data_IF_301776953648
#
_entry.id   IF_301776953648
#
_cell.length_a   1.000
_cell.length_b   1.000
_cell.length_c   1.000
_cell.angle_alpha   90.00
_cell.angle_beta   90.00
_cell.angle_gamma   90.00
#
_symmetry.space_group_name_H-M   'P 1'
#
loop_
_entity.id
_entity.type
_entity.pdbx_description
1 polymer ?
#
# COMPACT_ATOMS: atom_id res chain seq x y z
N UNK A 1 -29.41 12.93 -26.17
CA UNK A 1 -29.32 13.89 -26.84
C UNK A 1 -27.75 14.19 -26.51
N UNK A 2 -27.41 13.69 -27.45
CA UNK A 2 -25.51 14.23 -27.26
C UNK A 2 -25.06 15.49 -28.47
N UNK A 3 -23.79 16.14 -28.42
CA UNK A 3 -24.08 16.84 -29.28
C UNK A 3 -21.88 17.26 -28.77
N UNK A 4 -21.55 17.22 -29.83
CA UNK A 4 -19.89 16.74 -29.64
C UNK A 4 -19.22 17.64 -29.59
N UNK A 5 -18.02 16.81 -29.35
CA UNK A 5 -16.34 17.28 -29.22
C UNK A 5 -15.89 18.56 -29.13
N UNK A 6 -14.75 18.47 -28.19
CA UNK A 6 -13.41 19.15 -28.64
C UNK A 6 -12.03 18.15 -28.35
N UNK A 7 -11.51 18.28 -29.11
CA UNK A 7 -10.07 17.11 -28.82
C UNK A 7 -9.52 16.76 -27.78
N UNK A 8 -9.61 15.86 -26.80
CA UNK A 8 -8.78 15.93 -26.00
C UNK A 8 -8.46 14.33 -26.61
N UNK A 9 -6.94 13.99 -26.48
CA UNK A 9 -6.50 12.67 -26.20
C UNK A 9 -7.40 12.10 -24.95
N UNK A 10 -7.53 11.04 -25.51
CA UNK A 10 -8.85 10.06 -24.64
C UNK A 10 -8.34 9.50 -23.39
N UNK A 11 -8.50 10.06 -22.42
CA UNK A 11 -8.74 9.91 -21.16
C UNK A 11 -10.40 9.78 -21.00
N UNK A 12 -10.80 8.68 -20.64
CA UNK A 12 -12.10 8.18 -20.51
C UNK A 12 -12.22 7.99 -18.89
N UNK A 13 -12.99 8.22 -18.36
CA UNK A 13 -13.25 7.93 -17.03
C UNK A 13 -14.06 6.54 -16.93
N UNK A 14 -13.75 5.78 -17.58
CA UNK A 14 -14.00 4.20 -17.88
C UNK A 14 -12.75 3.80 -17.14
N UNK A 15 -11.07 4.39 -17.10
CA UNK A 15 -10.28 3.74 -16.85
C UNK A 15 -9.66 3.67 -15.13
N UNK A 16 -9.81 2.95 -14.75
CA UNK A 16 -9.85 2.63 -12.99
C UNK A 16 -8.38 3.96 -12.85
N UNK A 17 -8.09 5.01 -13.33
CA UNK A 17 -6.59 5.58 -13.48
C UNK A 17 -6.67 7.36 -13.42
N UNK A 18 -6.24 7.65 -12.22
CA UNK A 18 -6.00 9.61 -12.64
C UNK A 18 -5.14 9.54 -13.84
N UNK A 19 -5.60 10.65 -14.95
CA UNK A 19 -4.43 10.87 -15.75
C UNK A 19 -3.80 12.11 -15.41
N UNK A 20 -3.60 12.63 -14.90
CA UNK A 20 -3.41 13.96 -14.32
C UNK A 20 -2.50 13.94 -12.41
N UNK A 21 -1.74 14.67 -12.07
CA UNK A 21 -1.69 15.12 -10.57
C UNK A 21 -2.92 15.33 -10.27
N UNK A 22 -3.19 16.44 -10.62
CA UNK A 22 -4.80 17.44 -9.59
C UNK A 22 -5.54 16.01 -9.80
N UNK A 23 -6.15 15.22 -10.47
CA UNK A 23 -6.92 14.64 -10.14
C UNK A 23 -6.86 13.65 -9.45
N UNK A 24 -5.50 12.53 -9.36
CA UNK A 24 -4.87 11.86 -8.24
C UNK A 24 -4.77 12.90 -6.91
N UNK A 25 -4.47 13.65 -6.71
CA UNK A 25 -4.50 14.69 -5.44
C UNK A 25 -6.36 14.69 -4.79
N UNK A 26 -6.96 15.28 -5.98
CA UNK A 26 -8.37 15.52 -5.85
C UNK A 26 -9.00 14.95 -6.76
N UNK A 27 -8.88 13.28 -6.36
CA UNK A 27 -10.54 12.42 -7.21
C UNK A 27 -12.16 13.05 -6.22
N UNK A 28 -12.48 12.59 -7.40
CA UNK A 28 -13.93 12.89 -7.13
C UNK A 28 -14.35 12.07 -5.96
N UNK A 29 -15.15 12.73 -4.83
CA UNK A 29 -16.11 12.35 -3.62
C UNK A 29 -17.07 11.45 -4.29
N UNK A 30 -16.80 9.40 -4.13
CA UNK A 30 -17.41 8.73 -4.06
C UNK A 30 -18.78 8.56 -2.91
N UNK A 31 -18.49 9.13 -1.65
CA UNK A 31 -19.07 8.76 -0.26
C UNK A 31 -20.99 8.93 -0.50
N UNK A 32 -21.59 10.01 -1.47
CA UNK A 32 -23.04 9.87 -1.66
C UNK A 32 -23.23 8.41 -2.65
N UNK A 33 -22.57 8.44 -3.37
CA UNK A 33 -22.74 7.12 -4.48
C UNK A 33 -22.87 5.81 -3.59
N UNK A 34 -21.84 5.60 -2.44
CA UNK A 34 -21.66 4.59 -1.92
C UNK A 34 -22.91 4.67 -0.73
N UNK A 35 -23.16 5.64 -0.24
CA UNK A 35 -24.63 6.04 0.59
C UNK A 35 -25.56 5.45 0.26
N UNK A 36 -25.84 5.82 -1.13
CA UNK A 36 -26.91 5.05 -2.06
C UNK A 36 -26.69 3.61 -2.24
N UNK A 37 -26.40 3.00 -2.58
CA UNK A 37 -25.83 1.61 -2.39
C UNK A 37 -26.24 1.16 -1.31
N UNK A 38 -25.44 1.21 -0.14
CA UNK A 38 -25.63 0.86 1.09
C UNK A 38 -27.35 0.84 1.47
N UNK A 39 -27.83 2.03 0.97
CA UNK A 39 -29.47 1.94 1.54
C UNK A 39 -29.72 0.61 1.62
N UNK A 40 -29.83 -0.15 0.01
CA UNK A 40 -30.43 -1.33 0.61
C UNK A 40 -29.38 -2.33 1.36
N UNK A 41 -28.75 -2.26 2.53
CA UNK A 41 -28.09 -3.42 3.04
C UNK A 41 -27.30 -4.49 2.51
N UNK A 42 -27.85 -4.40 1.25
CA UNK A 42 -26.80 -6.40 0.70
C UNK A 42 -25.82 -6.44 0.36
N UNK A 43 -24.78 -4.75 0.34
CA UNK A 43 -23.26 -5.19 0.08
C UNK A 43 -22.59 -5.62 0.73
N UNK A 44 -21.95 -6.69 -0.18
CA UNK A 44 -21.29 -7.87 0.42
C UNK A 44 -19.59 -7.14 -0.25
N UNK A 45 -19.18 -6.52 -0.40
CA UNK A 45 -18.00 -6.55 -1.76
C UNK A 45 -17.90 -4.78 -1.85
N UNK A 46 -17.31 -4.27 -1.24
CA UNK A 46 -16.83 -3.02 -1.68
C UNK A 46 -15.59 -2.83 -1.96
N UNK A 47 -15.22 -2.43 -3.16
CA UNK A 47 -13.64 -2.00 -3.45
C UNK A 47 -13.75 -0.69 -4.77
N UNK A 48 -13.46 0.19 -4.10
CA UNK A 48 -13.07 1.69 -4.14
C UNK A 48 -11.47 2.11 -4.46
N UNK A 49 -11.47 2.36 -5.46
CA UNK A 49 -9.68 2.62 -6.37
C UNK A 49 -9.98 4.03 -7.04
N UNK A 50 -8.68 4.99 -6.26
CA UNK A 50 -8.77 6.60 -7.13
C UNK A 50 -9.79 7.46 -7.15
N UNK A 51 -11.14 7.32 -5.82
CA UNK A 51 -11.90 7.81 -5.63
C UNK A 51 -11.91 8.20 -4.56
N UNK A 52 -12.36 9.64 -4.34
CA UNK A 52 -12.01 10.17 -2.81
C UNK A 52 -13.45 9.21 -1.78
N UNK A 53 -13.06 8.45 -0.41
CA UNK A 53 -13.96 8.51 0.87
C UNK A 53 -13.30 8.81 1.72
N UNK A 54 -13.31 10.17 2.46
CA UNK A 54 -12.75 10.61 3.57
C UNK A 54 -13.11 10.03 4.41
N UNK A 55 -14.25 9.50 4.73
CA UNK A 55 -14.92 8.86 6.01
C UNK A 55 -16.08 7.64 4.98
N UNK A 56 -16.30 6.87 6.02
CA UNK A 56 -17.18 5.56 5.73
C UNK A 56 -19.00 6.63 5.69
N UNK A 57 -19.81 6.44 5.01
CA UNK A 57 -20.93 6.98 4.88
C UNK A 57 -21.79 5.99 6.19
N UNK A 58 -22.75 6.44 7.05
CA UNK A 58 -23.96 6.03 7.84
C UNK A 58 -24.63 4.67 7.39
N UNK A 59 -24.75 5.07 6.00
CA UNK A 59 -26.05 4.02 5.78
C UNK A 59 -25.21 2.39 5.55
N UNK A 60 -23.55 2.53 5.37
CA UNK A 60 -22.88 1.09 5.65
C UNK A 60 -23.45 0.45 6.82
N UNK A 61 -23.90 1.36 8.45
CA UNK A 61 -24.19 -0.09 9.05
C UNK A 61 -25.68 -0.77 8.80
N UNK A 62 -25.83 -0.35 7.76
CA UNK A 62 -27.15 -1.48 7.44
C UNK A 62 -26.77 -2.59 6.65
N UNK A 63 -25.32 -2.34 6.27
CA UNK A 63 -24.72 -3.73 5.56
C UNK A 63 -24.14 -4.83 6.18
N UNK A 64 -24.73 -5.38 7.73
CA UNK A 64 -24.46 -6.37 8.16
C UNK A 64 -23.77 -7.44 7.21
N UNK A 65 -23.74 -8.07 6.05
CA UNK A 65 -23.43 -9.20 5.34
C UNK A 65 -22.29 -8.85 4.75
N UNK A 66 -21.13 -8.10 4.36
CA UNK A 66 -20.25 -6.91 4.24
C UNK A 66 -18.97 -7.70 4.74
N UNK A 67 -18.84 -8.64 3.56
CA UNK A 67 -17.35 -9.38 3.61
C UNK A 67 -16.17 -8.78 3.22
N UNK A 68 -15.52 -7.97 2.23
CA UNK A 68 -14.88 -6.98 1.71
C UNK A 68 -14.94 -5.98 1.79
N UNK A 69 -13.73 -5.53 2.10
CA UNK A 69 -13.54 -4.07 2.18
C UNK A 69 -12.04 -3.37 1.63
N UNK A 70 -12.38 -3.17 0.28
CA UNK A 70 -11.10 -2.71 -0.06
C UNK A 70 -10.92 -1.08 -0.85
N UNK A 71 -10.35 -0.45 0.12
CA UNK A 71 -9.71 0.89 -0.44
C UNK A 71 -8.29 1.29 -0.82
N UNK A 72 -8.41 1.65 -1.94
CA UNK A 72 -6.91 2.48 -2.61
C UNK A 72 -7.05 3.63 -3.23
N UNK A 73 -6.03 4.14 -2.89
CA UNK A 73 -6.05 5.84 -3.06
C UNK A 73 -7.37 6.46 -2.78
N UNK A 74 -7.80 6.06 -1.84
CA UNK A 74 -9.14 7.03 -1.41
C UNK A 74 -9.25 8.25 -0.20
N UNK A 75 -8.33 8.59 -0.40
CA UNK A 75 -7.93 10.10 0.64
C UNK A 75 -8.74 9.58 2.01
N UNK A 76 -8.84 8.74 2.46
CA UNK A 76 -9.56 8.01 3.54
C UNK A 76 -8.95 9.25 4.72
N UNK A 77 -9.81 10.19 5.22
CA UNK A 77 -9.02 10.42 6.56
C UNK A 77 -9.38 9.95 7.62
N UNK A 78 -10.66 9.07 8.04
CA UNK A 78 -11.06 8.61 9.44
C UNK A 78 -11.67 7.60 9.37
N UNK A 79 -11.85 7.02 10.11
CA UNK A 79 -12.69 5.89 10.75
C UNK A 79 -13.62 5.87 11.31
N UNK A 80 -15.01 5.93 11.08
CA UNK A 80 -16.17 6.61 11.87
C UNK A 80 -16.00 5.33 13.13
N UNK A 81 -16.63 5.42 14.39
CA UNK A 81 -16.83 4.85 15.77
C UNK A 81 -17.50 3.52 15.58
N UNK A 82 -18.62 3.48 14.49
CA UNK A 82 -19.18 2.39 14.08
C UNK A 82 -18.77 1.49 13.45
N UNK A 83 -17.91 1.71 12.92
CA UNK A 83 -17.17 0.68 12.14
C UNK A 83 -16.82 -0.70 12.52
N UNK A 84 -16.77 -0.46 13.72
CA UNK A 84 -16.44 -2.20 14.43
C UNK A 84 -17.93 -2.90 14.37
N UNK A 85 -19.51 -2.21 14.07
CA UNK A 85 -20.48 -2.90 13.81
C UNK A 85 -20.35 -3.99 12.16
N UNK A 86 -19.44 -3.81 11.80
CA UNK A 86 -19.07 -4.64 10.11
C UNK A 86 -18.39 -5.86 10.53
N UNK A 87 -19.26 -6.86 11.31
CA UNK A 87 -18.78 -7.86 12.00
C UNK A 87 -18.28 -9.01 11.06
N UNK A 88 -18.74 -9.35 10.06
CA UNK A 88 -18.77 -10.19 9.13
C UNK A 88 -17.28 -10.20 8.15
N UNK A 89 -16.74 -8.60 8.37
CA UNK A 89 -15.69 -8.75 7.25
C UNK A 89 -14.91 -9.63 7.49
N UNK A 90 -14.14 -10.10 6.14
CA UNK A 90 -13.44 -11.39 6.20
C UNK A 90 -11.65 -10.60 5.80
N UNK A 91 -12.13 -9.90 4.67
CA UNK A 91 -10.93 -9.29 4.10
C UNK A 91 -11.14 -7.51 4.26
N UNK A 92 -10.27 -6.48 5.13
CA UNK A 92 -9.83 -5.15 5.03
C UNK A 92 -8.84 -5.25 4.72
N UNK A 93 -8.81 -4.34 3.80
CA UNK A 93 -7.62 -3.30 3.14
C UNK A 93 -7.67 -2.36 2.74
N UNK A 94 -7.18 -1.56 3.77
CA UNK A 94 -6.59 0.21 3.30
C UNK A 94 -5.37 0.13 2.86
N UNK A 95 -5.48 0.47 1.59
CA UNK A 95 -3.99 0.78 1.01
C UNK A 95 -4.51 1.68 1.03
N UNK A 96 -3.06 3.02 1.08
CA UNK A 96 -2.82 4.50 0.83
C UNK A 96 -1.03 4.06 0.09
N UNK A 97 -0.64 2.63 0.45
CA UNK A 97 0.93 2.37 0.14
C UNK A 97 1.07 1.08 -0.89
N UNK A 98 1.75 0.98 -1.21
CA UNK A 98 2.34 -0.59 -1.95
C UNK A 98 2.56 -1.41 -1.06
N UNK A 99 1.69 -2.78 -1.13
CA UNK A 99 2.86 -4.02 -1.03
C UNK A 99 1.81 -4.77 -1.86
N UNK A 100 2.74 -5.43 -2.83
CA UNK A 100 2.47 -7.14 -3.28
C UNK A 100 3.17 -8.41 -2.50
N UNK A 101 2.88 -9.36 -2.00
CA UNK A 101 2.90 -10.26 -1.31
C UNK A 101 3.16 -11.76 -2.39
N UNK A 102 3.47 -10.82 -3.70
CA UNK A 102 3.50 -11.78 -5.56
C UNK A 102 5.08 -11.69 -5.67
N UNK A 103 5.75 -11.44 -5.35
CA UNK A 103 7.02 -11.14 -6.12
C UNK A 103 7.77 -12.39 -5.54
N UNK A 104 7.39 -13.36 -4.55
CA UNK A 104 8.29 -14.06 -4.18
C UNK A 104 8.36 -15.54 -4.74
N UNK A 105 7.62 -15.64 -6.10
CA UNK A 105 7.93 -16.23 -7.15
C UNK A 105 8.89 -16.87 -8.31
N UNK A 106 9.77 -15.53 -8.22
CA UNK A 106 10.80 -15.39 -8.55
C UNK A 106 12.17 -14.73 -8.00
N UNK A 107 13.78 -15.50 -8.19
CA UNK A 107 14.78 -15.56 -7.54
C UNK A 107 15.42 -14.29 -7.78
N UNK A 108 14.48 -13.37 -8.20
CA UNK A 108 15.25 -12.02 -8.55
C UNK A 108 14.46 -11.12 -7.46
N UNK A 109 15.31 -10.03 -6.35
CA UNK A 109 15.28 -9.02 -5.70
C UNK A 109 15.02 -8.29 -7.02
N UNK A 110 13.53 -7.77 -7.08
CA UNK A 110 13.22 -6.62 -7.89
C UNK A 110 12.85 -5.19 -6.30
N UNK A 111 13.74 -4.60 -6.68
CA UNK A 111 13.77 -3.86 -6.07
C UNK A 111 12.31 -3.35 -5.22
N UNK A 112 11.69 -3.46 -4.40
CA UNK A 112 10.64 -3.16 -3.86
C UNK A 112 10.14 -1.99 -3.50
N UNK A 113 9.91 -1.31 -5.11
CA UNK A 113 9.43 0.20 -4.81
C UNK A 113 8.01 0.64 -4.26
N UNK A 114 8.48 0.44 -3.24
CA UNK A 114 7.43 0.74 -1.62
C UNK A 114 7.03 2.72 -1.91
N UNK A 115 5.05 2.55 -2.13
CA UNK A 115 4.86 4.13 -2.44
C UNK A 115 3.78 3.45 -1.72
N UNK A 116 3.76 4.86 -1.04
CA UNK A 116 2.56 5.70 -0.42
C UNK A 116 2.20 6.30 -0.89
N UNK A 117 0.70 6.75 -0.79
CA UNK A 117 -0.09 7.89 -0.89
C UNK A 117 0.51 9.34 0.05
N UNK A 118 1.70 9.90 -0.13
CA UNK A 118 1.94 10.86 0.54
C UNK A 118 1.30 12.45 0.35
N UNK A 119 -0.05 12.30 -0.18
CA UNK A 119 -0.26 13.66 -1.05
C UNK A 119 -0.99 13.88 0.55
N UNK A 120 -1.64 15.12 0.73
CA UNK A 120 -1.85 15.90 2.19
C UNK A 120 -3.53 15.42 2.59
N UNK A 121 -4.02 14.64 2.05
CA UNK A 121 -5.32 13.74 2.79
C UNK A 121 -4.36 12.39 3.18
N UNK A 122 -4.27 11.99 4.23
CA UNK A 122 -3.82 10.91 4.93
C UNK A 122 -4.81 10.35 5.45
N UNK A 123 -4.68 9.07 6.42
CA UNK A 123 -5.47 8.48 7.46
C UNK A 123 -5.06 9.36 8.69
N UNK A 124 -5.81 9.98 9.65
CA UNK A 124 -5.25 11.05 10.41
C UNK A 124 -5.51 10.04 11.81
N UNK A 125 -6.94 9.09 11.75
CA UNK A 125 -7.86 9.11 13.07
C UNK A 125 -8.32 7.55 12.76
N UNK A 126 -8.29 6.44 13.63
CA UNK A 126 -8.82 5.60 13.52
C UNK A 126 -9.66 4.74 15.12
N UNK A 127 -11.01 4.16 15.47
CA UNK A 127 -10.97 3.93 16.30
C UNK A 127 -10.25 2.88 17.15
N UNK A 128 -9.62 3.78 18.98
CA UNK A 128 -8.97 2.13 19.34
C UNK A 128 -9.54 1.20 19.19
N UNK A 129 -10.89 0.93 19.41
CA UNK A 129 -11.97 -0.49 19.56
C UNK A 129 -12.15 -0.84 17.89
N UNK A 130 -11.92 -0.23 16.75
CA UNK A 130 -12.18 -0.52 15.52
C UNK A 130 -12.25 -1.97 14.94
N UNK A 131 -11.36 -2.92 15.73
CA UNK A 131 -11.45 -4.27 15.47
C UNK A 131 -12.03 -5.45 16.67
N UNK A 132 -12.71 -4.60 17.61
CA UNK A 132 -13.50 -5.19 18.77
C UNK A 132 -14.03 -6.34 18.54
N UNK A 133 -15.04 -5.91 17.57
CA UNK A 133 -16.29 -6.99 17.29
C UNK A 133 -16.01 -8.03 15.42
N UNK A 134 -15.08 -7.37 14.93
CA UNK A 134 -14.24 -7.54 13.51
C UNK A 134 -13.84 -9.42 13.76
N UNK A 135 -14.56 -10.17 14.63
CA UNK A 135 -13.99 -11.78 14.76
C UNK A 135 -13.64 -12.28 13.45
N UNK A 136 -14.39 -12.18 12.34
CA UNK A 136 -14.14 -12.79 11.06
C UNK A 136 -13.28 -12.84 10.24
N UNK A 137 -12.37 -11.50 10.84
CA UNK A 137 -11.37 -10.96 10.01
C UNK A 137 -10.39 -11.97 9.75
N UNK A 138 -9.90 -12.13 8.55
CA UNK A 138 -8.80 -13.37 7.87
C UNK A 138 -7.71 -12.64 7.03
N UNK A 139 -8.02 -11.26 7.18
CA UNK A 139 -6.96 -10.27 6.30
C UNK A 139 -6.96 -9.04 5.91
N UNK A 140 -6.06 -8.95 7.22
CA UNK A 140 -6.13 -7.17 7.23
C UNK A 140 -4.53 -6.44 6.45
N UNK A 141 -4.79 -5.68 5.99
CA UNK A 141 -3.75 -4.51 5.54
C UNK A 141 -3.92 -3.18 5.81
N UNK A 142 -3.26 -2.30 6.62
CA UNK A 142 -3.32 -1.16 6.70
C UNK A 142 -2.14 -0.48 6.04
N UNK A 143 -1.95 0.39 5.05
CA UNK A 143 -0.75 1.09 4.12
C UNK A 143 -1.13 2.79 4.63
N UNK A 144 -0.04 3.14 4.77
CA UNK A 144 -0.01 5.09 4.84
C UNK A 144 -0.09 5.11 6.36
N UNK A 145 0.20 4.54 7.56
CA UNK A 145 -0.20 5.00 8.85
C UNK A 145 0.99 6.29 9.15
N UNK A 146 1.24 7.51 8.36
CA UNK A 146 1.88 8.72 8.49
C UNK A 146 1.62 9.29 9.53
N UNK A 147 0.20 9.60 9.72
CA UNK A 147 -0.08 10.18 10.84
C UNK A 147 -0.73 10.09 11.97
N UNK A 148 -1.01 8.52 12.14
CA UNK A 148 -1.74 8.00 12.84
C UNK A 148 -0.15 7.68 14.35
N UNK A 149 -0.59 7.23 15.17
CA UNK A 149 0.24 6.61 16.53
C UNK A 149 0.34 5.63 16.55
N UNK A 150 -0.60 5.19 16.78
CA UNK A 150 -1.08 3.52 17.20
C UNK A 150 -2.03 3.37 16.36
N UNK A 151 -1.98 1.57 16.04
CA UNK A 151 -2.27 0.84 15.31
C UNK A 151 -3.61 0.24 16.63
N UNK A 152 -4.84 0.29 16.39
CA UNK A 152 -6.12 -0.01 16.98
C UNK A 152 -5.50 -1.18 17.27
N UNK A 153 -6.12 -2.19 18.57
CA UNK A 153 -6.14 -3.59 19.20
C UNK A 153 -6.38 -4.51 18.34
N UNK A 154 -5.72 -5.54 18.13
CA UNK A 154 -5.77 -6.78 17.30
C UNK A 154 -6.22 -8.38 17.97
N UNK A 155 -6.19 -8.21 19.27
CA UNK A 155 -6.63 -9.11 20.34
C UNK A 155 -7.78 -10.45 19.89
N UNK A 156 -8.48 -9.49 19.37
CA UNK A 156 -10.01 -10.09 19.23
C UNK A 156 -10.18 -10.65 17.89
N UNK A 157 -8.95 -10.61 16.93
CA UNK A 157 -9.00 -10.96 15.98
C UNK A 157 -8.41 -12.61 15.50
N UNK A 158 -9.36 -13.24 16.64
CA UNK A 158 -8.85 -14.99 16.09
C UNK A 158 -8.61 -15.81 15.09
N UNK A 159 -9.41 -15.11 14.08
CA UNK A 159 -9.30 -15.77 12.82
C UNK A 159 -8.30 -15.59 11.72
N UNK A 160 -7.50 -14.04 12.23
CA UNK A 160 -6.53 -13.27 11.36
C UNK A 160 -5.61 -14.39 11.03
N UNK A 161 -5.24 -14.50 9.87
CA UNK A 161 -3.80 -15.28 9.29
C UNK A 161 -3.03 -14.57 8.42
N UNK A 162 -3.42 -12.97 8.05
CA UNK A 162 -2.06 -12.29 7.07
C UNK A 162 -2.69 -11.03 7.64
N UNK A 163 -1.45 -10.49 8.24
CA UNK A 163 -1.28 -9.29 8.74
C UNK A 163 0.00 -8.35 7.87
N UNK A 164 -0.57 -7.56 7.11
CA UNK A 164 -0.05 -6.62 6.77
C UNK A 164 0.04 -5.00 7.34
N UNK A 165 1.46 -4.66 7.69
CA UNK A 165 1.20 -3.06 8.35
C UNK A 165 2.79 -2.19 7.16
N UNK A 166 1.99 -1.01 6.95
CA UNK A 166 2.53 -0.54 5.77
C UNK A 166 3.16 0.69 6.01
N UNK A 167 4.03 1.74 5.93
CA UNK A 167 4.43 3.23 6.14
C UNK A 167 3.65 3.27 7.39
N UNK A 168 4.37 2.79 8.37
CA UNK A 168 4.29 3.23 9.94
C UNK A 168 5.40 4.09 10.61
N UNK A 169 5.39 5.61 9.95
CA UNK A 169 5.85 6.53 9.84
C UNK A 169 5.48 7.33 11.80
N UNK A 170 3.92 7.28 12.01
CA UNK A 170 4.15 7.97 13.31
C UNK A 170 3.53 7.05 13.99
N UNK A 171 3.95 5.61 13.86
CA UNK A 171 3.44 4.66 14.80
C UNK A 171 5.07 3.91 15.57
N UNK A 172 4.47 4.55 16.69
CA UNK A 172 5.88 4.02 17.75
C UNK A 172 5.87 2.62 18.55
N UNK A 173 4.87 2.34 18.59
CA UNK A 173 4.56 0.68 19.29
C UNK A 173 3.60 -0.45 18.48
N UNK A 174 4.30 -1.08 17.87
CA UNK A 174 2.97 -2.17 17.65
C UNK A 174 2.37 -2.75 18.26
N UNK A 175 0.83 -3.21 17.51
CA UNK A 175 -0.18 -3.91 18.32
C UNK A 175 -0.13 -5.29 18.87
N UNK A 176 -0.10 -5.97 20.52
CA UNK A 176 0.31 -7.15 20.42
C UNK A 176 -0.65 -8.11 19.40
N UNK A 177 0.69 -9.29 18.92
CA UNK A 177 0.08 -10.40 18.37
C UNK A 177 -0.42 -11.74 19.64
N UNK A 178 -0.26 -11.18 21.18
CA UNK A 178 -0.76 -11.95 21.64
C UNK A 178 -2.39 -13.04 21.21
N UNK A 179 -2.82 -14.07 21.28
CA UNK A 179 -4.45 -14.38 21.33
C UNK A 179 -4.34 -14.67 19.69
N UNK A 180 -3.60 -14.06 18.03
CA UNK A 180 -3.94 -14.35 17.41
C UNK A 180 -3.64 -15.89 16.94
N UNK A 181 -3.84 -16.77 17.20
CA UNK A 181 -3.42 -17.89 17.22
C UNK A 181 -3.59 -18.66 15.97
N UNK A 182 -4.55 -18.15 14.98
CA UNK A 182 -4.51 -18.71 13.36
C UNK A 182 -3.75 -17.95 12.73
N UNK A 183 -2.87 -16.62 13.12
CA UNK A 183 -1.90 -16.14 12.71
C UNK A 183 -0.68 -16.82 11.66
N UNK A 184 -0.63 -16.78 10.36
CA UNK A 184 0.43 -17.39 9.39
C UNK A 184 1.11 -16.32 8.62
N UNK A 185 1.18 -15.20 8.33
CA UNK A 185 1.67 -14.16 7.53
C UNK A 185 2.00 -12.69 8.42
N UNK A 186 3.09 -12.35 8.66
CA UNK A 186 3.52 -10.59 8.82
C UNK A 186 4.23 -10.12 8.64
N UNK A 187 3.85 -9.57 8.12
CA UNK A 187 4.82 -8.48 7.15
C UNK A 187 4.51 -6.88 7.38
N UNK A 188 5.43 -6.15 7.74
CA UNK A 188 6.26 -5.07 8.48
C UNK A 188 7.08 -4.20 7.27
N UNK A 189 6.45 -2.99 6.95
CA UNK A 189 6.90 -2.33 6.26
C UNK A 189 7.19 -0.88 6.28
N UNK A 190 8.61 -0.71 5.89
CA UNK A 190 8.74 0.85 7.20
C UNK A 190 8.24 1.21 8.31
N UNK A 191 8.84 0.53 8.97
CA UNK A 191 8.65 1.10 10.53
C UNK A 191 9.36 2.00 11.06
N UNK A 192 9.60 3.07 10.55
CA UNK A 192 10.60 3.83 10.94
C UNK A 192 10.71 4.67 12.32
N UNK A 193 9.67 4.55 13.00
CA UNK A 193 9.44 4.91 14.11
C UNK A 193 9.24 3.74 15.42
N UNK A 194 9.41 2.60 14.99
CA UNK A 194 9.46 0.95 16.28
C UNK A 194 10.41 1.13 16.13
N UNK A 195 10.68 0.76 17.71
CA UNK A 195 12.04 0.16 17.73
C UNK A 195 12.45 -0.90 18.50
N UNK A 196 11.11 -1.59 18.81
CA UNK A 196 10.78 -3.04 18.92
C UNK A 196 9.84 -3.73 18.68
N UNK A 197 10.03 -4.81 18.75
CA UNK A 197 8.91 -5.76 17.98
C UNK A 197 8.00 -6.73 19.26
N UNK A 198 6.77 -7.10 18.50
CA UNK A 198 6.31 -7.37 19.93
C UNK A 198 6.60 -9.03 19.82
N UNK A 199 6.28 -10.23 21.29
CA UNK A 199 6.90 -11.57 20.61
C UNK A 199 6.08 -12.04 19.62
N UNK A 200 6.58 -13.31 19.06
CA UNK A 200 6.25 -13.74 17.74
C UNK A 200 6.43 -15.78 18.27
N UNK A 201 7.16 -16.18 19.11
CA UNK A 201 7.47 -17.59 19.46
C UNK A 201 6.69 -18.55 20.03
N UNK A 202 5.11 -17.82 20.50
CA UNK A 202 3.96 -18.79 20.57
C UNK A 202 2.92 -18.93 19.26
N UNK A 203 3.37 -18.10 18.37
CA UNK A 203 3.21 -17.85 17.23
C UNK A 203 3.21 -19.18 16.12
N UNK A 204 2.35 -19.60 14.95
CA UNK A 204 2.70 -20.88 14.13
C UNK A 204 2.71 -20.12 13.14
N UNK A 205 3.74 -18.73 12.71
CA UNK A 205 4.23 -18.59 11.57
C UNK A 205 4.75 -19.07 10.75
N UNK A 206 4.44 -18.99 9.07
CA UNK A 206 4.89 -19.41 8.06
C UNK A 206 5.80 -18.56 7.05
N UNK A 207 5.13 -17.27 7.64
CA UNK A 207 6.17 -15.96 6.79
C UNK A 207 6.04 -14.87 8.09
N UNK A 208 7.40 -14.50 7.67
CA UNK A 208 7.57 -13.20 8.20
C UNK A 208 8.38 -12.16 7.83
N UNK A 209 8.24 -11.09 7.74
CA UNK A 209 9.09 -10.19 7.02
C UNK A 209 9.26 -8.43 7.71
N UNK A 210 10.02 -8.14 7.31
CA UNK A 210 10.36 -6.94 7.84
C UNK A 210 11.31 -6.32 6.83
N UNK A 211 10.31 -5.03 5.85
CA UNK A 211 10.99 -4.71 4.41
C UNK A 211 11.12 -3.82 4.59
N UNK A 212 12.28 -2.52 4.28
CA UNK A 212 12.28 -1.03 3.97
C UNK A 212 12.85 -0.86 5.31
N UNK A 213 12.61 0.74 5.70
CA UNK A 213 13.19 1.05 6.79
C UNK A 213 12.60 0.63 8.24
N UNK A 214 13.27 -0.34 9.17
CA UNK A 214 13.18 -0.67 10.13
C UNK A 214 13.87 -0.82 11.46
N UNK A 215 14.23 0.23 12.01
CA UNK A 215 14.77 0.69 13.16
C UNK A 215 15.59 -0.47 14.17
N UNK A 216 14.73 -2.12 14.35
CA UNK A 216 15.36 -2.91 14.80
C UNK A 216 16.19 -3.54 14.49
N UNK A 217 16.05 -3.17 13.12
CA UNK A 217 17.01 -3.87 12.45
C UNK A 217 18.65 -3.38 12.63
N UNK A 218 19.30 -2.59 13.32
CA UNK A 218 20.22 -1.43 13.12
C UNK A 218 20.65 -0.96 14.93
N UNK A 219 19.51 -0.65 15.40
CA UNK A 219 19.81 -0.28 16.78
C UNK A 219 20.27 -0.86 18.10
N UNK A 220 20.46 -2.48 17.28
CA UNK A 220 20.71 -3.70 18.77
C UNK A 220 19.19 -4.24 19.42
N UNK A 221 18.48 -4.50 18.59
CA UNK A 221 17.66 -4.80 19.15
C UNK A 221 17.29 -6.32 18.26
N UNK A 222 17.16 -6.22 17.37
CA UNK A 222 17.02 -8.19 16.65
C UNK A 222 18.44 -8.02 15.86
N UNK A 223 19.60 -7.26 15.93
CA UNK A 223 20.94 -7.22 15.57
C UNK A 223 21.51 -7.09 17.34
N UNK A 224 22.74 -8.38 17.54
CA UNK A 224 23.24 -8.23 18.74
C UNK A 224 24.41 -6.73 18.91
N UNK A 225 24.63 -6.15 17.87
CA UNK A 225 25.61 -4.83 18.12
C UNK A 225 24.39 -3.78 16.99
N UNK A 226 24.76 -2.68 17.67
CA UNK A 226 24.08 -1.44 17.14
C UNK A 226 24.62 -0.12 16.11
N UNK A 227 24.59 -0.46 15.02
CA UNK A 227 24.63 0.73 13.93
C UNK A 227 24.25 1.76 13.69
N UNK A 228 24.15 2.75 13.68
CA UNK A 228 23.42 3.67 13.97
C UNK A 228 23.87 4.28 12.28
N UNK A 229 24.75 3.93 11.34
CA UNK A 229 25.53 4.10 10.54
C UNK A 229 24.26 3.59 9.25
N UNK A 230 24.04 2.58 9.75
CA UNK A 230 23.03 1.71 8.47
C UNK A 230 21.92 2.59 8.13
N UNK A 231 21.49 2.30 6.73
CA UNK A 231 20.73 2.93 6.07
C UNK A 231 19.05 2.63 6.74
N UNK A 232 19.11 1.41 7.39
CA UNK A 232 17.85 0.92 8.65
C UNK A 232 17.75 2.22 9.61
N UNK A 233 19.08 2.78 10.02
CA UNK A 233 18.89 3.61 11.00
C UNK A 233 19.02 5.24 10.84
N UNK A 234 19.08 5.68 9.63
CA UNK A 234 19.17 6.94 9.29
C UNK A 234 18.07 7.50 8.80
N UNK A 235 17.81 8.25 10.30
CA UNK A 235 16.27 8.88 10.12
C UNK A 235 15.92 10.19 9.50
N UNK A 236 15.11 10.50 8.55
CA UNK A 236 14.91 11.68 7.77
C UNK A 236 14.61 12.41 8.75
N UNK A 237 14.66 14.14 8.24
CA UNK A 237 14.86 15.26 9.20
C UNK A 237 13.81 16.11 10.03
N UNK A 238 12.97 14.94 9.26
CA UNK A 238 11.14 15.07 10.16
C UNK A 238 10.87 13.75 11.39
N UNK A 239 11.83 12.77 11.52
CA UNK A 239 11.53 11.80 11.95
C UNK A 239 12.84 11.98 13.49
N UNK A 240 12.71 11.39 14.53
CA UNK A 240 13.59 11.30 15.46
C UNK A 240 14.32 10.24 15.51
N UNK A 241 15.56 10.52 15.43
CA UNK A 241 17.19 9.95 15.90
C UNK A 241 16.95 8.89 16.37
N UNK A 242 16.92 7.64 15.93
CA UNK A 242 17.58 5.94 16.23
C UNK A 242 18.50 5.95 17.38
N UNK A 243 18.01 5.70 18.49
CA UNK A 243 18.99 5.15 19.81
C UNK A 243 19.38 3.73 19.24
N UNK A 244 20.72 3.37 20.44
CA UNK A 244 20.98 1.85 20.86
C UNK A 244 20.11 1.77 21.67
N UNK A 245 19.63 0.53 21.67
CA UNK A 245 18.46 -0.04 23.06
C UNK A 245 19.54 -1.29 23.63
N UNK A 246 19.43 -1.24 24.69
CA UNK A 246 20.06 -2.65 25.94
C UNK A 246 19.34 -3.70 25.68
N UNK A 247 17.92 -3.30 25.07
CA UNK A 247 16.98 -4.65 24.98
C UNK A 247 17.28 -5.44 23.98
N UNK A 248 16.52 -6.47 23.88
CA UNK A 248 17.62 -7.42 23.10
C UNK A 248 15.86 -8.48 22.65
N UNK A 249 15.59 -8.59 21.37
CA UNK A 249 14.56 -9.83 20.99
C UNK A 249 14.97 -11.19 21.59
N UNK A 250 13.90 -12.00 21.96
CA UNK A 250 14.09 -13.34 22.77
C UNK A 250 14.78 -14.07 21.45
N UNK A 251 16.35 -14.97 22.22
CA UNK A 251 16.49 -15.95 21.49
C UNK A 251 15.31 -16.63 20.72
N UNK A 252 14.07 -17.37 21.50
CA UNK A 252 12.85 -17.83 20.68
C UNK A 252 12.47 -16.66 19.29
N UNK A 253 12.26 -16.06 19.49
CA UNK A 253 11.23 -15.13 18.61
C UNK A 253 12.47 -14.51 17.40
N UNK A 254 13.56 -14.61 17.80
CA UNK A 254 14.63 -13.97 16.89
C UNK A 254 15.01 -15.61 15.66
N UNK A 255 15.39 -16.49 16.82
CA UNK A 255 14.83 -18.05 15.78
C UNK A 255 13.63 -18.27 14.94
N UNK A 256 12.66 -17.69 15.64
CA UNK A 256 11.19 -17.95 14.40
C UNK A 256 11.83 -17.08 13.49
N UNK A 257 12.21 -16.12 13.44
CA UNK A 257 11.81 -14.88 12.25
C UNK A 257 12.95 -15.33 11.22
N UNK A 258 13.98 -15.79 11.99
CA UNK A 258 15.29 -16.23 10.71
C UNK A 258 14.69 -17.54 10.24
N UNK A 259 14.06 -18.25 10.68
CA UNK A 259 14.09 -19.43 10.12
C UNK A 259 12.91 -20.38 9.33
N UNK A 260 11.86 -19.05 9.34
CA UNK A 260 10.68 -18.85 8.07
C UNK A 260 11.22 -18.12 7.26
N UNK A 261 10.28 -18.52 5.41
CA UNK A 261 10.48 -17.76 4.62
C UNK A 261 10.11 -16.12 4.76
N UNK A 262 10.70 -15.58 4.23
CA UNK A 262 10.65 -14.15 4.00
C UNK A 262 11.98 -13.20 3.87
N UNK A 263 11.66 -11.82 4.50
CA UNK A 263 13.02 -10.70 4.73
C UNK A 263 13.27 -10.44 5.32
N UNK A 264 14.39 -10.83 6.37
CA UNK A 264 14.40 -9.75 7.66
C UNK A 264 15.53 -9.06 7.49
N UNK A 265 15.21 -7.58 7.60
CA UNK A 265 16.15 -6.37 7.44
C UNK A 265 16.78 -6.57 6.19
N UNK A 266 15.92 -6.25 5.25
CA UNK A 266 16.53 -5.91 4.03
C UNK A 266 17.88 -5.12 3.75
N UNK A 267 18.38 -5.34 3.16
CA UNK A 267 19.88 -4.80 2.94
C UNK A 267 20.04 -3.74 1.33
N UNK A 268 20.12 -2.73 1.48
CA UNK A 268 20.74 -1.74 0.13
C UNK A 268 19.16 -0.89 -0.02
N UNK A 269 17.98 -0.93 0.59
CA UNK A 269 17.34 0.16 0.11
C UNK A 269 17.37 1.26 0.58
N UNK A 270 18.36 2.06 -0.02
CA UNK A 270 18.34 3.50 0.55
C UNK A 270 17.70 4.57 -0.17
N UNK A 271 16.21 3.87 -0.88
CA UNK A 271 15.43 5.21 -1.79
C UNK A 271 14.31 5.41 0.06
N UNK A 272 14.46 7.17 -0.38
CA UNK A 272 13.28 7.13 0.75
C UNK A 272 12.03 7.48 -0.22
N UNK A 273 11.09 6.74 0.59
CA UNK A 273 9.60 5.89 -0.09
C UNK A 273 8.87 7.36 -0.57
N UNK A 274 9.03 8.37 0.00
CA UNK A 274 8.37 9.84 -0.40
C UNK A 274 9.15 10.83 -1.74
N UNK A 275 10.01 10.32 -2.05
CA UNK A 275 10.40 10.51 -3.55
C UNK A 275 10.06 9.63 -4.54
N UNK A 276 9.49 8.63 -4.51
CA UNK A 276 8.88 7.91 -5.32
C UNK A 276 7.50 8.06 -5.65
N UNK A 277 6.77 9.30 -4.70
CA UNK A 277 5.29 9.69 -4.85
C UNK A 277 5.03 10.52 -6.35
N UNK A 278 4.05 9.99 -7.03
CA UNK A 278 4.33 11.15 -8.32
C UNK A 278 4.47 12.48 -8.45
N UNK A 279 5.01 12.97 -8.88
CA UNK A 279 5.15 14.66 -8.97
C UNK A 279 4.35 15.08 -10.64
N UNK A 280 4.17 16.46 -10.52
CA UNK A 280 3.53 16.71 -11.87
C UNK A 280 4.35 16.88 -13.02
N UNK A 281 6.15 16.79 -12.67
CA UNK A 281 6.62 16.68 -13.62
C UNK A 281 6.71 15.20 -14.40
N UNK A 282 6.63 14.28 -13.41
CA UNK A 282 6.20 12.70 -13.91
C UNK A 282 4.87 12.52 -14.34
N UNK A 283 4.18 13.23 -14.18
CA UNK A 283 2.81 12.82 -14.95
C UNK A 283 2.45 14.18 -16.00
N UNK A 284 2.06 14.96 -15.61
CA UNK A 284 1.23 16.44 -16.40
C UNK A 284 2.54 16.43 -17.44
N UNK A 285 3.83 16.52 -17.39
CA UNK A 285 4.94 17.34 -17.98
C UNK A 285 5.71 16.00 -18.90
N UNK A 286 5.44 14.90 -18.09
CA UNK A 286 6.04 13.71 -18.93
C UNK A 286 5.03 12.99 -19.45
N UNK A 287 4.38 12.41 -19.14
CA UNK A 287 3.34 11.63 -19.86
C UNK A 287 1.84 12.56 -20.21
N UNK A 288 0.73 13.49 -19.71
CA UNK A 288 0.61 13.97 -20.17
C UNK A 288 -0.71 13.36 -20.16
N UNK A 289 -0.45 12.40 -19.39
CA UNK A 289 -1.78 11.29 -19.21
C UNK A 289 -1.91 10.16 -20.28
N UNK A 290 -0.94 10.69 -20.84
CA UNK A 290 -0.69 9.41 -22.10
C UNK A 290 -0.34 8.24 -21.61
N UNK A 291 -0.81 6.93 -21.63
CA UNK A 291 -0.44 5.54 -21.46
C UNK A 291 0.52 4.72 -22.50
N UNK A 292 1.61 4.63 -22.42
CA UNK A 292 2.77 3.81 -22.73
C UNK A 292 3.19 4.70 -23.82
N UNK A 293 3.05 6.13 -23.71
CA UNK A 293 4.01 6.88 -24.20
C UNK A 293 5.62 7.20 -23.44
N UNK A 294 6.64 7.30 -24.78
CA UNK A 294 7.84 7.16 -24.52
C UNK A 294 8.22 8.73 -23.41
N UNK A 295 8.66 8.64 -22.51
CA UNK A 295 8.85 9.31 -21.14
C UNK A 295 10.84 9.41 -20.90
N UNK A 296 11.10 10.37 -20.31
CA UNK A 296 12.51 10.42 -19.74
C UNK A 296 12.88 10.86 -18.69
N UNK A 297 13.36 9.88 -18.06
CA UNK A 297 13.66 10.28 -15.89
C UNK A 297 15.42 10.52 -15.74
N UNK A 298 15.64 11.17 -15.44
CA UNK A 298 17.05 11.38 -15.23
C UNK A 298 18.26 10.64 -16.68
N UNK A 299 17.90 11.24 -17.49
CA UNK A 299 18.46 10.28 -18.59
C UNK A 299 18.21 9.34 -19.25
N UNK A 300 17.16 8.69 -17.99
CA UNK A 300 17.11 7.54 -18.75
C UNK A 300 15.51 6.99 -19.67
N UNK A 301 15.54 6.33 -20.33
CA UNK A 301 14.15 6.22 -21.13
C UNK A 301 13.05 5.34 -20.31
N UNK A 302 11.84 6.09 -20.24
CA UNK A 302 10.60 5.81 -19.68
C UNK A 302 9.61 5.02 -20.91
N UNK A 303 8.78 4.74 -19.85
CA UNK A 303 7.34 4.60 -20.24
C UNK A 303 6.22 4.85 -19.76
N UNK A 304 5.40 5.86 -19.82
CA UNK A 304 4.26 6.39 -18.96
C UNK A 304 3.00 5.37 -18.88
N UNK A 305 3.73 4.84 -17.58
CA UNK A 305 2.18 3.82 -16.72
C UNK A 305 1.70 4.26 -15.96
N UNK A 306 0.29 3.77 -15.74
CA UNK A 306 -0.27 4.05 -13.86
C UNK A 306 0.25 2.25 -13.42
N UNK A 307 1.42 2.08 -13.29
CA UNK A 307 1.81 0.91 -12.17
C UNK A 307 1.03 0.94 -11.33
N UNK A 308 0.40 -0.10 -11.09
CA UNK A 308 -0.20 -0.53 -9.83
C UNK A 308 -1.38 0.59 -9.43
N UNK A 309 -2.30 0.45 -10.22
CA UNK A 309 -3.25 1.64 -10.29
C UNK A 309 -3.39 3.07 -9.65
N UNK A 310 -2.12 3.76 -9.71
CA UNK A 310 -1.52 4.87 -9.63
C UNK A 310 -1.85 6.10 -10.65
N UNK A 311 -1.59 7.11 -10.63
CA UNK A 311 -1.88 8.08 -11.96
C UNK A 311 -0.62 7.83 -12.49
N UNK A 312 -1.20 7.83 -13.82
CA UNK A 312 0.01 8.15 -15.20
C UNK A 312 1.14 8.35 -15.01
N UNK A 313 2.32 8.03 -14.96
CA UNK A 313 3.40 8.65 -14.56
C UNK A 313 4.56 7.81 -15.08
N UNK A 314 6.01 8.65 -15.68
CA UNK A 314 6.82 8.35 -15.94
C UNK A 314 7.68 7.15 -15.45
N UNK A 315 8.02 5.98 -15.70
CA UNK A 315 8.38 4.67 -14.96
C UNK A 315 9.62 4.18 -15.92
N UNK A 316 10.34 4.32 -15.45
CA UNK A 316 11.90 3.63 -15.74
C UNK A 316 11.77 1.88 -15.58
N UNK A 317 11.12 1.27 -15.29
CA UNK A 317 11.12 -0.05 -15.21
C UNK A 317 10.88 -0.79 -16.51
N UNK A 318 11.78 -1.49 -17.04
CA UNK A 318 12.50 -2.39 -18.23
C UNK A 318 11.27 -3.62 -18.40
N UNK A 319 10.54 -4.19 -16.94
CA UNK A 319 9.55 -4.91 -17.16
C UNK A 319 8.52 -4.69 -17.73
N UNK A 320 7.51 -3.07 -17.27
CA UNK A 320 6.83 -2.76 -17.80
C UNK A 320 6.80 -2.40 -19.43
N UNK A 321 7.91 -1.89 -20.10
CA UNK A 321 8.36 -2.18 -21.40
C UNK A 321 8.17 -3.22 -22.11
N UNK A 322 8.76 -4.15 -21.65
CA UNK A 322 8.84 -5.58 -22.11
C UNK A 322 7.95 -6.03 -22.08
N UNK A 323 6.85 -6.04 -21.03
CA UNK A 323 5.55 -6.56 -21.18
C UNK A 323 4.76 -6.09 -22.32
N UNK A 324 4.69 -4.48 -22.59
CA UNK A 324 3.75 -3.97 -23.29
C UNK A 324 4.13 -4.42 -24.89
N UNK A 325 5.49 -4.26 -24.83
CA UNK A 325 6.22 -4.67 -26.01
C UNK A 325 5.71 -6.54 -26.56
N UNK A 326 5.70 -7.09 -25.71
CA UNK A 326 5.11 -8.63 -25.99
C UNK A 326 3.90 -8.74 -26.38
N UNK A 327 3.13 -8.03 -25.53
CA UNK A 327 1.65 -7.77 -25.84
C UNK A 327 1.14 -6.98 -26.82
N UNK A 328 1.97 -6.50 -27.88
CA UNK A 328 1.71 -5.61 -29.40
C UNK A 328 2.06 -6.55 -29.97
N UNK A 329 3.16 -7.60 -29.91
CA UNK A 329 4.03 -8.48 -30.98
C UNK A 329 2.86 -9.93 -30.66
N UNK A 330 2.22 -10.30 -29.56
CA UNK A 330 1.14 -11.03 -29.71
C UNK A 330 -0.53 -10.32 -29.78
N UNK A 331 -0.70 -8.91 -30.08
CA UNK A 331 -2.07 -8.89 -30.58
C UNK A 331 -3.06 -9.10 -28.98
N UNK A 332 -2.51 -9.10 -28.12
CA UNK A 332 -3.41 -9.44 -26.48
C UNK A 332 -3.17 -7.97 -26.23
N UNK A 333 -4.44 -8.06 -24.91
CA UNK A 333 -4.96 -6.37 -24.32
C UNK A 333 -4.91 -5.83 -25.47
N UNK A 334 -5.03 -4.29 -24.92
CA UNK A 334 -5.80 -3.28 -25.58
C UNK A 334 -5.00 -3.31 -26.63
N UNK A 335 -5.55 -2.86 -28.01
CA UNK A 335 -5.09 -2.25 -28.95
C UNK A 335 -3.49 -1.41 -29.17
N UNK A 336 -2.76 -1.39 -29.52
CA UNK A 336 -1.97 -0.27 -29.33
C UNK A 336 -2.36 0.91 -30.45
N UNK A 337 -1.56 2.44 -29.70
CA UNK A 337 -1.94 3.23 -30.58
C UNK A 337 -0.68 3.61 -31.60
N UNK A 338 -0.77 3.14 -33.11
CA UNK A 338 0.48 3.14 -33.71
C UNK A 338 1.30 4.76 -33.54
N UNK A 339 0.28 5.93 -33.33
CA UNK A 339 1.05 7.23 -33.21
C UNK A 339 2.24 7.23 -31.72
N UNK A 340 1.60 7.06 -30.67
CA UNK A 340 2.15 6.70 -29.19
C UNK A 340 3.27 5.73 -29.05
N UNK A 341 3.19 4.41 -29.73
CA UNK A 341 3.37 3.36 -29.45
C UNK A 341 4.47 2.50 -30.71
N UNK A 342 4.46 3.56 -31.31
CA UNK A 342 5.65 2.71 -32.80
C UNK A 342 6.97 2.82 -32.43
N UNK A 343 7.65 3.33 -31.02
CA UNK A 343 8.59 3.04 -30.38
C UNK A 343 8.51 1.81 -29.89
N UNK A 344 7.23 1.50 -29.07
CA UNK A 344 7.34 -0.06 -28.83
C UNK A 344 7.52 -1.34 -29.69
N UNK A 345 6.96 -1.01 -31.30
CA UNK A 345 7.12 -1.39 -31.93
C UNK A 345 5.41 -1.66 -32.83
N UNK A 346 4.70 -1.06 -32.00
CA UNK A 346 3.58 -0.72 -33.05
C UNK A 346 2.93 -0.43 -34.35
N UNK A 347 2.41 -0.91 -35.22
CA UNK A 347 2.68 -0.61 -36.57
C UNK A 347 1.39 -0.62 -36.97
N UNK A 348 0.50 -1.03 -36.78
CA UNK A 348 -1.19 -0.68 -36.87
C UNK A 348 -2.08 -0.33 -35.46
#
# INVERSE_FOLDING_TARGET
MWAPSIARASCSWTDQHPCGHEEWENPPDTTPNLAALATTGHLRIIQIINYALPELPDELRACHELEQLILIYTKTVRFPSWAKELRHLEYMQVILTRLLMLSWLTDKCVPSHIEGDFTSRQLVSMPDDLFEDMHSLVFLHLGSLIQISRVPDLRNLTRLRFLLLALLHAVTELPSLEGLASLRSVSIVDAAQVHELPPISKLHLQFFALAGRNPVCCNGFMTESCDLSDHQCQAHDDERPVECTAKRYSTPDLALATSIPGIVCEQNLTIHLKDMAPTVELTDVACGGVMHKQCELNGIVGMCFNARMTVVSCVVSAEYENMRRLQIARGVAEPCDPKVEAWLGCTK
#
